data_IF_075063909294
#
_entry.id   IF_075063909294
#
_cell.length_a   1.000
_cell.length_b   1.000
_cell.length_c   1.000
_cell.angle_alpha   90.00
_cell.angle_beta   90.00
_cell.angle_gamma   90.00
#
_symmetry.space_group_name_H-M   'P 1'
#
loop_
_entity.id
_entity.type
_entity.pdbx_description
1 polymer ?
#
# COMPACT_ATOMS: atom_id res chain seq x y z
N UNK A 1 16.98 -3.95 14.99
CA UNK A 1 15.65 -3.97 13.86
C UNK A 1 16.14 -3.95 13.04
N UNK A 2 16.27 -4.58 11.81
CA UNK A 2 16.54 -4.62 10.54
C UNK A 2 15.48 -4.04 9.65
N UNK A 3 16.18 -2.76 8.88
CA UNK A 3 15.08 -2.31 7.74
C UNK A 3 15.14 -3.04 6.58
N UNK A 4 13.90 -3.30 6.08
CA UNK A 4 13.69 -3.56 5.03
C UNK A 4 13.82 -3.03 3.34
N UNK A 5 13.95 -3.36 2.59
CA UNK A 5 14.08 -3.06 1.29
C UNK A 5 12.25 -2.66 0.68
N UNK A 6 11.64 -1.55 0.65
CA UNK A 6 10.28 -1.37 -0.06
C UNK A 6 10.20 -2.27 -1.55
N UNK A 7 9.87 -3.12 -2.27
CA UNK A 7 9.95 -3.06 -4.06
C UNK A 7 8.13 -2.95 -4.08
N UNK A 8 7.98 -1.92 -5.02
CA UNK A 8 6.70 -1.98 -5.57
C UNK A 8 6.59 -3.45 -6.52
N UNK A 9 5.35 -3.78 -6.88
CA UNK A 9 4.90 -4.79 -7.85
C UNK A 9 4.83 -3.62 -8.92
N UNK A 10 4.20 -4.55 -10.54
CA UNK A 10 3.99 -4.20 -11.46
C UNK A 10 2.44 -3.40 -10.88
N UNK A 11 1.73 -4.31 -10.25
CA UNK A 11 0.08 -3.73 -10.21
C UNK A 11 -0.05 -2.42 -9.27
N UNK A 12 1.02 -2.46 -8.38
CA UNK A 12 1.23 -1.50 -7.60
C UNK A 12 1.28 0.17 -8.08
N UNK A 13 2.01 -0.48 -9.02
CA UNK A 13 2.75 1.33 -10.16
C UNK A 13 1.74 1.27 -10.77
N UNK A 14 0.29 0.86 -11.70
CA UNK A 14 -0.24 0.87 -12.21
C UNK A 14 -1.65 1.73 -11.09
N UNK A 15 -1.96 1.27 -10.17
CA UNK A 15 -2.97 1.31 -8.99
C UNK A 15 -2.57 2.98 -8.71
N UNK A 16 -1.25 3.06 -8.52
CA UNK A 16 -0.99 4.47 -8.19
C UNK A 16 -1.03 5.68 -9.53
N UNK A 17 -1.10 4.91 -10.25
CA UNK A 17 -1.24 5.57 -11.67
C UNK A 17 -3.04 6.03 -12.07
N UNK A 18 -3.51 4.91 -11.53
CA UNK A 18 -5.00 5.07 -11.53
C UNK A 18 -5.13 6.21 -10.49
N UNK A 19 -5.02 6.35 -9.37
CA UNK A 19 -5.24 6.84 -8.32
C UNK A 19 -4.81 8.35 -8.55
N UNK A 20 -3.76 8.78 -9.33
CA UNK A 20 -3.35 9.89 -9.57
C UNK A 20 -3.93 10.44 -10.76
N UNK A 21 -4.70 9.44 -11.52
CA UNK A 21 -5.30 10.32 -12.61
C UNK A 21 -7.17 10.36 -12.31
N UNK A 22 -7.04 9.86 -10.86
CA UNK A 22 -8.81 10.04 -10.67
C UNK A 22 -8.57 11.25 -9.87
N UNK A 23 -7.67 11.73 -9.21
CA UNK A 23 -7.49 13.05 -8.28
C UNK A 23 -7.58 13.72 -9.23
N UNK A 24 -6.61 13.82 -10.16
CA UNK A 24 -6.67 14.72 -11.33
C UNK A 24 -8.18 15.46 -11.67
N UNK A 25 -8.75 14.40 -12.57
CA UNK A 25 -9.95 14.30 -12.70
C UNK A 25 -10.93 14.80 -12.04
N UNK A 26 -10.84 14.87 -10.56
CA UNK A 26 -12.32 15.42 -9.32
C UNK A 26 -11.60 16.79 -8.68
N UNK A 27 -9.72 17.40 -9.03
CA UNK A 27 -9.72 18.20 -8.49
C UNK A 27 -8.58 18.85 -9.36
N UNK A 28 -7.37 19.15 -8.81
CA UNK A 28 -6.08 19.96 -9.51
C UNK A 28 -5.04 18.83 -9.33
N UNK A 29 -3.99 19.28 -10.20
CA UNK A 29 -3.11 19.08 -10.54
C UNK A 29 -2.15 18.76 -9.38
N UNK A 30 -2.10 19.48 -8.40
CA UNK A 30 -1.31 19.68 -6.97
C UNK A 30 -1.90 19.30 -5.72
N UNK A 31 -3.61 19.28 -6.18
CA UNK A 31 -4.27 17.83 -5.07
C UNK A 31 -3.09 16.51 -5.15
N UNK A 32 -3.53 16.31 -6.74
CA UNK A 32 -2.94 14.74 -7.27
C UNK A 32 -1.07 14.53 -6.89
N UNK A 33 -0.68 15.61 -6.58
CA UNK A 33 0.53 15.63 -6.79
C UNK A 33 0.93 15.18 -5.15
N UNK A 34 0.50 16.11 -3.98
CA UNK A 34 0.53 15.95 -2.46
C UNK A 34 -0.24 14.23 -1.84
N UNK A 35 -1.22 14.11 -2.57
CA UNK A 35 -2.18 12.58 -2.77
C UNK A 35 -0.86 11.91 -2.65
N UNK A 36 -0.46 11.86 -3.67
CA UNK A 36 0.34 10.77 -4.26
C UNK A 36 1.35 10.94 -3.50
N UNK A 37 2.12 11.79 -2.89
CA UNK A 37 2.87 11.80 -2.41
C UNK A 37 3.16 11.41 -0.92
N UNK A 38 1.87 12.06 -0.35
CA UNK A 38 1.33 10.88 1.24
C UNK A 38 1.24 9.56 0.92
N UNK A 39 1.16 8.93 -0.12
CA UNK A 39 0.67 7.65 -0.30
C UNK A 39 2.31 6.77 -0.61
N UNK A 40 2.90 7.49 -1.52
CA UNK A 40 4.30 7.03 -1.01
C UNK A 40 4.99 7.16 -0.35
N UNK A 41 5.37 8.18 0.64
CA UNK A 41 5.42 8.37 1.93
C UNK A 41 4.85 7.18 2.79
N UNK A 42 3.87 6.43 2.73
CA UNK A 42 3.24 5.39 3.84
C UNK A 42 3.57 4.20 3.12
N UNK A 43 3.89 4.22 1.80
CA UNK A 43 4.55 2.96 1.63
C UNK A 43 5.87 3.11 2.17
N UNK A 44 6.42 3.94 1.53
CA UNK A 44 8.11 3.92 2.10
C UNK A 44 8.30 3.76 3.55
N UNK A 45 7.36 3.78 4.47
CA UNK A 45 7.19 3.77 5.93
C UNK A 45 7.52 2.24 6.19
N UNK A 46 6.94 1.27 5.37
CA UNK A 46 7.26 -0.28 5.19
C UNK A 46 9.23 -0.79 5.65
N UNK A 47 9.71 0.77 5.02
CA UNK A 47 11.15 -0.11 5.49
C UNK A 47 11.20 -0.46 7.20
N UNK A 48 11.05 0.26 7.45
CA UNK A 48 10.54 -0.44 9.30
C UNK A 48 9.48 -0.27 9.99
N UNK A 49 8.51 -0.48 9.34
CA UNK A 49 7.13 -0.89 9.92
C UNK A 49 6.57 -2.08 9.64
N UNK A 50 7.23 -3.15 8.25
CA UNK A 50 6.97 -3.73 7.66
C UNK A 50 6.95 -5.56 8.72
N UNK A 51 8.33 -5.67 9.45
CA UNK A 51 8.62 -6.43 10.26
C UNK A 51 7.55 -6.28 11.49
N UNK A 52 7.16 -5.73 12.17
CA UNK A 52 5.93 -5.12 13.23
C UNK A 52 4.43 -5.88 13.10
N UNK A 53 4.54 -5.66 11.81
CA UNK A 53 2.91 -5.68 11.32
C UNK A 53 2.53 -7.45 11.58
N UNK A 54 1.43 -7.66 12.14
CA UNK A 54 1.11 -8.95 11.83
C UNK A 54 0.54 -9.34 10.62
N UNK A 55 0.07 -10.90 10.64
CA UNK A 55 -0.34 -11.04 8.93
C UNK A 55 -1.85 -10.43 9.68
N UNK A 56 -2.61 -10.53 8.27
CA UNK A 56 -4.21 -10.25 7.90
C UNK A 56 -5.09 -11.28 8.05
N UNK A 57 -5.38 -11.15 8.94
CA UNK A 57 -6.65 -12.31 8.66
C UNK A 57 -7.89 -12.07 7.98
N UNK A 58 -7.71 -11.28 7.41
CA UNK A 58 -8.76 -10.95 6.15
C UNK A 58 -8.64 -11.61 4.83
N UNK A 59 -9.59 -12.12 4.45
CA UNK A 59 -9.45 -13.07 3.02
C UNK A 59 -9.19 -12.27 1.76
N UNK A 60 -9.71 -10.90 1.78
CA UNK A 60 -8.85 -10.08 0.56
C UNK A 60 -7.69 -10.18 0.50
N UNK A 61 -7.06 -9.82 1.46
CA UNK A 61 -4.70 -9.89 1.45
C UNK A 61 -4.74 -10.95 1.09
N UNK A 62 -5.05 -11.70 2.35
CA UNK A 62 -4.58 -13.25 1.70
C UNK A 62 -4.96 -13.80 -0.29
N UNK A 63 -5.85 -13.32 -0.78
CA UNK A 63 -5.65 -13.78 -2.20
C UNK A 63 -4.62 -13.21 -2.67
N UNK A 64 -3.67 -11.99 -2.06
CA UNK A 64 -2.88 -12.09 -3.07
C UNK A 64 -1.48 -12.55 -2.54
N UNK A 65 -1.29 -12.92 -1.56
CA UNK A 65 -0.35 -13.51 -0.55
C UNK A 65 -0.84 -14.51 0.57
N UNK A 66 -0.43 -16.03 0.95
CA UNK A 66 -1.12 -16.59 1.99
C UNK A 66 -0.59 -15.57 3.18
N UNK A 67 0.85 -14.98 3.16
CA UNK A 67 1.02 -14.35 4.23
C UNK A 67 1.27 -12.62 4.53
N UNK A 68 0.18 -12.60 3.95
CA UNK A 68 -0.30 -11.13 3.61
C UNK A 68 -0.40 -10.09 4.58
N UNK A 69 -0.17 -9.02 4.50
CA UNK A 69 0.00 -8.33 5.98
C UNK A 69 -0.81 -6.45 5.05
N UNK A 70 -1.45 -5.70 6.56
CA UNK A 70 -1.77 -4.75 5.56
C UNK A 70 -1.47 -3.16 6.64
N UNK A 71 -1.21 -2.62 6.26
CA UNK A 71 -1.16 -1.01 6.28
C UNK A 71 -2.20 -0.03 5.82
N UNK A 72 -2.77 0.38 6.79
CA UNK A 72 -3.82 1.92 6.07
C UNK A 72 -2.69 2.83 6.06
N UNK A 73 -3.47 3.75 4.85
CA UNK A 73 -2.79 4.89 4.05
C UNK A 73 -3.13 6.05 5.76
N UNK A 74 -2.47 7.37 5.45
CA UNK A 74 -2.74 8.46 6.88
C UNK A 74 -4.28 8.45 6.68
N UNK A 75 -4.57 8.96 5.39
CA UNK A 75 -6.22 9.23 5.51
C UNK A 75 -6.95 7.84 5.69
N UNK A 76 -6.84 6.89 5.83
CA UNK A 76 -7.71 5.46 5.61
C UNK A 76 -8.53 5.43 4.57
N UNK A 77 -8.18 5.80 3.18
CA UNK A 77 -8.99 5.29 2.41
C UNK A 77 -8.37 4.71 1.58
N UNK A 78 -7.29 4.18 1.81
CA UNK A 78 -6.54 3.13 1.05
C UNK A 78 -5.66 1.90 2.04
N UNK A 79 -5.89 0.73 1.67
CA UNK A 79 -5.01 -0.24 2.24
C UNK A 79 -3.85 -0.56 1.48
N UNK A 80 -2.56 -1.03 2.04
CA UNK A 80 -1.58 -0.98 1.34
C UNK A 80 -1.39 -2.47 1.62
N UNK A 81 -1.13 -3.54 1.29
CA UNK A 81 -1.03 -5.05 0.78
C UNK A 81 0.29 -5.97 0.49
N UNK A 82 1.00 -5.95 1.64
CA UNK A 82 2.00 -6.54 1.46
C UNK A 82 2.46 -8.22 2.16
N UNK A 83 3.63 -8.08 1.75
CA UNK A 83 4.74 -9.04 2.66
C UNK A 83 5.97 -9.28 2.44
N UNK A 84 6.26 -9.40 3.62
CA UNK A 84 8.19 -9.97 3.58
C UNK A 84 8.59 -11.13 2.64
N UNK A 85 9.43 -10.94 2.40
CA UNK A 85 10.44 -11.71 1.31
C UNK A 85 12.10 -11.58 1.41
N UNK A 86 12.39 -12.26 2.60
CA UNK A 86 13.47 -12.50 3.01
C UNK A 86 13.80 -10.78 3.72
N UNK A 87 15.00 -9.73 3.11
CA UNK A 87 15.15 -8.65 3.15
C UNK A 87 14.21 -7.50 2.56
N UNK A 88 12.98 -7.98 2.07
CA UNK A 88 12.60 -7.09 1.25
C UNK A 88 11.12 -6.94 1.97
N UNK A 89 10.30 -5.55 1.61
CA UNK A 89 8.62 -5.22 2.10
C UNK A 89 8.24 -5.58 0.60
N UNK A 90 7.58 -6.21 0.01
CA UNK A 90 6.87 -6.64 -1.42
C UNK A 90 5.51 -5.97 -1.16
N UNK A 91 5.21 -4.68 -1.86
CA UNK A 91 3.95 -4.10 -1.95
C UNK A 91 3.34 -4.74 -3.15
N UNK A 92 2.17 -5.62 -2.70
CA UNK A 92 1.61 -6.20 -3.37
C UNK A 92 0.39 -5.60 -4.40
N UNK A 93 -0.31 -4.67 -3.58
CA UNK A 93 -1.30 -3.81 -3.88
C UNK A 93 -2.05 -2.95 -3.10
N UNK A 94 -2.75 -1.91 -3.74
CA UNK A 94 -3.79 -0.97 -2.46
C UNK A 94 -4.85 -1.09 -3.42
N UNK A 95 -5.82 -1.00 -2.31
CA UNK A 95 -7.24 -1.55 -2.97
C UNK A 95 -7.90 -0.76 -1.65
N UNK A 96 -9.46 0.30 -2.07
CA UNK A 96 -10.05 0.56 -1.17
C UNK A 96 -10.57 0.24 0.60
N UNK A 97 -9.80 0.56 1.49
CA UNK A 97 -10.18 0.37 2.59
C UNK A 97 -11.57 -0.32 2.98
N UNK A 98 -12.69 0.26 2.67
CA UNK A 98 -13.90 0.15 2.84
C UNK A 98 -14.18 -1.85 2.30
N UNK A 99 -13.26 -2.28 1.34
CA UNK A 99 -13.45 -3.74 0.54
C UNK A 99 -12.77 -4.61 1.38
N UNK A 100 -11.41 -4.03 2.31
CA UNK A 100 -10.78 -5.06 2.88
C UNK A 100 -11.52 -6.00 3.99
N UNK A 101 -12.24 -5.66 4.52
CA UNK A 101 -12.60 -6.54 6.03
C UNK A 101 -13.72 -7.17 5.39
N UNK A 102 -13.95 -7.89 4.21
CA UNK A 102 -14.22 -8.90 4.09
C UNK A 102 -14.06 -10.30 3.87
#
# INVERSE_FOLDING_TARGET
MTEKTVILSEDVKLDIEEISNYIVDISRPEHAEKYVQQLLDDIASLSYMASIRPESHWMIPKRFHPHAKVLSSHNKKWSIIFHIDNNYAVVDRLIPSCIITY
#
